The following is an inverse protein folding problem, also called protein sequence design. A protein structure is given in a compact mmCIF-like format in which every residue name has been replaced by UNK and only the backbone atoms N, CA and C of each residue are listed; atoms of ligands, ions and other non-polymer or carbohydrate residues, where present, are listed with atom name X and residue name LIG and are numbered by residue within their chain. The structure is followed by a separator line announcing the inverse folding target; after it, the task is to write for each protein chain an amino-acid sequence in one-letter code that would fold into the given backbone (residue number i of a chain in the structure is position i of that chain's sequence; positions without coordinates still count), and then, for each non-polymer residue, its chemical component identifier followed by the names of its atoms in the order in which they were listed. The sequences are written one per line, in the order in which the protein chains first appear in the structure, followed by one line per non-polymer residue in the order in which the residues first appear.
data_IF_720847620766
#
_entry.id   IF_720847620766
#
_cell.length_a   1.000
_cell.length_b   1.000
_cell.length_c   1.000
_cell.angle_alpha   90.00
_cell.angle_beta   90.00
_cell.angle_gamma   90.00
#
_symmetry.space_group_name_H-M   'P 1'
#
loop_
_entity.id
_entity.type
_entity.pdbx_description
1 polymer ?
#
# COMPACT_ATOMS: atom_id res chain seq x y z
N UNK A 1 17.03 -19.47 13.35
CA UNK A 1 16.80 -18.36 13.14
C UNK A 1 15.14 -17.76 13.49
N UNK A 2 15.25 -16.14 14.25
CA UNK A 2 13.86 -15.97 14.50
C UNK A 2 13.27 -15.26 13.39
N UNK A 3 11.97 -15.82 12.99
CA UNK A 3 11.43 -15.40 11.52
C UNK A 3 11.42 -14.21 11.60
N UNK A 4 11.38 -13.40 10.49
CA UNK A 4 11.73 -11.72 10.27
C UNK A 4 9.73 -11.53 10.44
N UNK A 5 9.69 -10.51 11.18
CA UNK A 5 8.65 -9.55 11.21
C UNK A 5 8.16 -9.30 9.86
N UNK A 6 6.81 -8.96 10.13
CA UNK A 6 6.70 -8.57 8.60
C UNK A 6 5.05 -7.83 8.52
N UNK A 7 5.26 -6.26 8.36
CA UNK A 7 3.86 -5.86 8.20
C UNK A 7 3.13 -5.49 7.28
N UNK A 8 1.98 -5.40 7.01
CA UNK A 8 1.39 -4.51 5.56
C UNK A 8 0.67 -3.48 5.77
N UNK A 9 0.34 -2.67 5.11
CA UNK A 9 -0.82 -1.66 4.93
C UNK A 9 -1.62 -1.05 3.19
N UNK A 10 -2.72 -0.98 3.85
CA UNK A 10 -3.23 -0.29 2.73
C UNK A 10 -3.88 1.41 2.92
N UNK A 11 -3.15 1.99 1.83
CA UNK A 11 -3.18 3.57 1.47
C UNK A 11 -4.48 4.20 0.17
N UNK A 12 -3.96 5.16 -0.41
CA UNK A 12 -4.94 5.28 -1.42
C UNK A 12 -4.84 4.08 -2.67
N UNK A 13 -5.41 2.66 -2.75
CA UNK A 13 -5.58 1.47 -3.19
C UNK A 13 -6.48 1.04 -3.50
N UNK A 14 -6.70 0.02 -4.56
CA UNK A 14 -7.65 -1.11 -4.12
C UNK A 14 -8.04 -2.19 -3.87
N UNK A 15 -6.97 -2.84 -2.75
CA UNK A 15 -6.51 -4.16 -1.94
C UNK A 15 -6.29 -4.88 -3.44
N UNK A 16 -5.76 -4.69 -4.56
CA UNK A 16 -5.40 -5.72 -5.49
C UNK A 16 -3.86 -6.09 -5.32
N UNK A 17 -3.15 -5.53 -4.80
CA UNK A 17 -2.06 -5.97 -4.40
C UNK A 17 -1.79 -7.08 -3.49
N UNK A 18 -2.56 -6.66 -2.46
CA UNK A 18 -2.80 -7.86 -1.30
C UNK A 18 -3.88 -9.06 -1.82
N UNK A 19 -4.70 -8.68 -2.86
CA UNK A 19 -5.01 -9.77 -3.58
C UNK A 19 -4.14 -10.49 -4.14
N UNK A 20 -3.39 -9.80 -4.91
CA UNK A 20 -2.08 -10.99 -5.34
C UNK A 20 -1.36 -11.18 -5.10
N UNK A 21 -1.35 -11.25 -3.39
CA UNK A 21 -0.37 -11.67 -2.51
C UNK A 21 -1.21 -13.15 -1.85
N UNK A 22 -2.45 -12.97 -2.03
CA UNK A 22 -3.84 -14.36 -1.84
C UNK A 22 -3.59 -15.05 -2.90
N UNK A 23 -3.34 -14.83 -4.03
CA UNK A 23 -3.53 -15.65 -5.11
C UNK A 23 -2.19 -16.24 -5.48
N UNK A 24 -1.74 -16.70 -4.45
CA UNK A 24 -0.04 -17.27 -4.14
C UNK A 24 -1.10 -18.85 -3.90
N UNK A 25 -1.89 -18.46 -3.81
CA UNK A 25 -2.58 -20.20 -3.46
C UNK A 25 -2.02 -20.77 -2.31
N UNK A 26 -1.59 -21.95 -2.52
CA UNK A 26 -0.96 -23.26 -1.57
C UNK A 26 0.85 -22.53 -1.29
N UNK A 27 1.16 -21.67 -1.94
CA UNK A 27 2.42 -21.15 -1.41
C UNK A 27 2.56 -20.25 -0.51
N UNK A 28 1.22 -19.69 -0.36
CA UNK A 28 0.61 -18.54 1.28
C UNK A 28 1.37 -19.81 2.20
N UNK A 29 1.37 -20.63 2.65
CA UNK A 29 1.84 -21.60 3.36
C UNK A 29 3.41 -21.48 3.97
N UNK A 30 3.82 -21.83 2.36
CA UNK A 30 5.69 -21.21 2.59
C UNK A 30 6.15 -20.02 3.07
N UNK A 31 5.23 -19.19 3.03
CA UNK A 31 5.50 -17.58 3.08
C UNK A 31 5.46 -17.68 4.69
N UNK A 32 4.00 -17.89 5.18
CA UNK A 32 4.12 -17.99 7.15
C UNK A 32 4.66 -18.92 7.39
N UNK A 33 5.17 -19.64 7.06
CA UNK A 33 6.14 -20.58 7.48
C UNK A 33 7.87 -19.81 7.50
N UNK A 34 7.85 -18.81 6.71
CA UNK A 34 9.28 -18.15 6.36
C UNK A 34 8.79 -17.04 7.38
N UNK A 35 8.01 -15.99 7.48
CA UNK A 35 7.98 -14.65 7.97
C UNK A 35 6.94 -14.80 9.00
N UNK A 36 7.11 -13.94 10.65
CA UNK A 36 5.98 -13.90 11.26
C UNK A 36 5.02 -12.49 10.98
N UNK A 37 4.13 -12.81 10.61
CA UNK A 37 2.93 -11.98 9.84
C UNK A 37 2.54 -11.06 11.23
N UNK A 38 3.01 -9.74 11.07
CA UNK A 38 1.70 -9.12 12.09
C UNK A 38 0.96 -7.85 11.61
N UNK A 39 0.89 -6.56 11.97
CA UNK A 39 0.00 -5.73 11.41
C UNK A 39 -0.43 -5.77 10.25
N UNK A 40 -1.40 -6.54 9.09
CA UNK A 40 -1.55 -6.73 8.01
C UNK A 40 -3.25 -6.17 7.70
N UNK A 41 -4.35 -5.79 6.68
CA UNK A 41 -5.39 -5.56 6.84
C UNK A 41 -5.82 -7.15 6.98
N UNK A 42 -5.16 -8.05 6.57
CA UNK A 42 -6.04 -9.40 7.04
C UNK A 42 -5.77 -9.99 8.31
N UNK A 43 -5.27 -8.99 9.31
CA UNK A 43 -4.91 -10.03 10.43
C UNK A 43 -5.73 -8.72 11.72
N UNK A 44 -5.88 -9.02 12.71
CA UNK A 44 -6.05 -8.41 13.91
C UNK A 44 -5.40 -7.39 14.14
N UNK A 45 -4.61 -7.03 14.08
CA UNK A 45 -3.19 -6.54 14.98
C UNK A 45 -2.99 -4.99 14.02
N UNK A 46 -3.49 -4.24 15.17
CA UNK A 46 -3.96 -2.84 14.15
C UNK A 46 -2.49 -1.71 13.69
N UNK A 47 -1.30 -1.76 14.66
CA UNK A 47 -0.43 -1.20 13.85
C UNK A 47 1.06 -2.07 14.15
N UNK A 48 1.70 -1.72 13.00
CA UNK A 48 3.42 -2.39 12.96
C UNK A 48 3.68 -2.41 14.62
N UNK A 49 4.45 -3.49 15.27
CA UNK A 49 4.67 -3.35 16.73
C UNK A 49 5.93 -2.52 17.20
N UNK A 50 5.59 -1.73 18.43
CA UNK A 50 6.30 -0.79 18.88
C UNK A 50 7.56 -1.15 19.08
N UNK A 51 8.66 -2.20 19.17
CA UNK A 51 9.77 -2.34 18.79
C UNK A 51 9.81 -2.82 17.58
N UNK A 52 9.52 -2.31 16.35
CA UNK A 52 9.36 -2.58 15.10
C UNK A 52 9.66 -3.59 14.44
N UNK A 53 9.41 -3.86 13.10
CA UNK A 53 9.20 -4.98 12.57
C UNK A 53 10.23 -5.14 11.33
N UNK A 54 10.84 -5.96 10.61
CA UNK A 54 11.72 -6.13 9.70
C UNK A 54 11.39 -5.48 8.28
N UNK A 55 10.04 -6.24 8.09
CA UNK A 55 9.69 -5.45 6.77
C UNK A 55 8.56 -5.06 6.92
N UNK A 56 8.64 -3.68 6.26
CA UNK A 56 7.23 -2.93 6.15
C UNK A 56 6.45 -2.93 4.47
N UNK A 57 5.64 -3.13 4.21
CA UNK A 57 4.88 -3.20 3.17
C UNK A 57 3.39 -2.12 2.76
N UNK A 58 3.70 -1.54 2.10
CA UNK A 58 2.67 -0.54 1.85
C UNK A 58 2.21 -0.43 0.16
N UNK A 59 1.00 -1.18 0.31
CA UNK A 59 0.37 -0.78 -0.87
C UNK A 59 -0.71 0.64 -1.18
N UNK A 60 -0.66 1.27 -2.80
CA UNK A 60 -1.05 2.52 -2.47
C UNK A 60 -0.77 3.84 -2.54
N UNK A 61 -1.30 4.82 -3.28
CA UNK A 61 -0.41 6.22 -2.93
C UNK A 61 -1.15 6.36 -1.66
N UNK A 62 -0.33 8.20 -1.65
CA UNK A 62 -0.61 8.72 -0.31
C UNK A 62 -1.70 10.09 -1.33
N UNK A 63 -3.05 10.32 -0.29
CA UNK A 63 -3.86 11.63 -1.07
C UNK A 63 -5.00 11.99 0.27
N UNK A 64 -4.56 11.46 1.35
CA UNK A 64 -5.24 12.33 2.82
C UNK A 64 -3.78 12.16 3.43
N UNK A 65 -4.18 13.19 4.37
CA UNK A 65 -3.29 12.96 5.96
C UNK A 65 -3.45 11.71 6.48
N UNK A 66 -4.79 10.63 6.58
CA UNK A 66 -4.41 9.71 7.37
C UNK A 66 -3.27 8.77 6.43
N UNK A 67 -3.59 8.71 5.06
CA UNK A 67 -1.68 7.72 4.25
C UNK A 67 -0.54 8.47 5.19
N UNK A 68 -0.62 9.63 5.31
CA UNK A 68 0.84 10.43 4.95
C UNK A 68 0.90 9.87 6.26
N UNK A 69 0.30 9.53 7.37
CA UNK A 69 0.66 9.52 8.84
C UNK A 69 0.70 7.71 8.77
N UNK A 70 0.09 6.97 8.04
CA UNK A 70 0.07 5.55 8.22
C UNK A 70 1.77 5.21 7.27
N UNK A 71 2.08 6.40 6.31
CA UNK A 71 3.47 5.77 5.88
C UNK A 71 4.05 6.09 6.64
N UNK A 72 4.59 7.27 7.47
CA UNK A 72 5.55 7.72 8.11
C UNK A 72 6.13 6.76 9.02
N UNK A 73 4.56 6.46 9.93
CA UNK A 73 4.40 5.58 11.16
C UNK A 73 5.21 3.93 10.69
N UNK A 74 5.01 3.30 9.96
CA UNK A 74 5.50 2.03 8.90
C UNK A 74 7.32 2.27 8.84
N UNK A 75 7.26 3.12 8.42
CA UNK A 75 8.91 3.76 7.94
C UNK A 75 9.29 3.94 8.82
N UNK A 76 9.29 4.58 10.23
CA UNK A 76 9.48 4.49 11.49
C UNK A 76 10.04 3.50 12.29
N UNK A 77 9.01 2.40 11.98
CA UNK A 77 8.86 0.96 12.10
C UNK A 77 9.35 0.10 11.63
N UNK A 78 9.68 -0.42 9.89
CA UNK A 78 11.01 -0.39 9.62
C UNK A 78 11.87 -0.68 9.36
N UNK A 79 13.00 -2.08 8.91
CA UNK A 79 14.00 -1.86 8.70
C UNK A 79 14.08 -1.50 7.48
N UNK A 80 13.11 -2.28 6.50
CA UNK A 80 13.07 -2.34 4.98
C UNK A 80 11.85 -2.33 4.43
N UNK A 81 11.36 -1.10 3.92
CA UNK A 81 10.13 -0.33 3.26
C UNK A 81 9.93 -0.82 2.26
N UNK A 82 9.12 -1.48 1.85
CA UNK A 82 8.61 -1.92 0.31
C UNK A 82 7.64 -1.36 -0.42
N UNK A 83 7.76 -0.68 -1.37
CA UNK A 83 6.44 -0.03 -1.79
C UNK A 83 5.67 -1.46 -2.77
N UNK A 84 4.68 -1.71 -2.53
CA UNK A 84 3.70 -2.59 -3.74
C UNK A 84 3.22 -1.73 -4.20
N UNK A 85 2.77 -2.57 -5.55
CA UNK A 85 2.04 -1.91 -6.71
C UNK A 85 2.25 -0.46 -7.06
N UNK A 86 1.77 -0.21 -8.74
CA UNK A 86 2.02 1.23 -9.12
C UNK A 86 1.21 1.79 -8.50
N UNK A 87 0.10 1.76 -7.67
CA UNK A 87 -0.42 2.97 -6.78
C UNK A 87 0.73 3.43 -5.97
N UNK A 88 1.51 2.50 -5.06
CA UNK A 88 2.90 3.00 -4.13
C UNK A 88 3.78 3.47 -4.66
N UNK A 89 4.64 2.88 -6.02
CA UNK A 89 5.47 3.11 -6.87
C UNK A 89 5.25 4.75 -7.57
N UNK A 90 4.01 4.76 -8.23
CA UNK A 90 4.18 5.95 -8.98
C UNK A 90 2.63 6.48 -8.72
N UNK A 91 1.96 5.92 -7.94
CA UNK A 91 0.50 7.13 -7.56
C UNK A 91 -0.90 6.35 -8.31
N UNK A 92 -0.23 5.41 -9.58
CA UNK A 92 -1.23 4.39 -10.08
C UNK A 92 -2.69 5.42 -10.61
N UNK A 93 -3.90 4.35 -10.82
CA UNK A 93 -4.66 5.26 -11.25
C UNK A 93 -5.51 6.93 -10.61
N UNK A 94 -5.50 6.17 -9.32
CA UNK A 94 -5.69 7.23 -8.56
C UNK A 94 -5.42 8.34 -8.81
N UNK A 95 -4.04 9.20 -9.07
CA UNK A 95 -3.03 10.03 -9.49
C UNK A 95 -3.79 10.80 -10.78
N UNK A 96 -4.52 9.96 -11.56
CA UNK A 96 -5.38 10.78 -12.59
C UNK A 96 -6.00 11.99 -12.01
N UNK A 97 -6.62 11.28 -10.84
CA UNK A 97 -7.46 12.94 -10.01
C UNK A 97 -6.34 14.16 -9.77
N UNK A 98 -5.21 14.00 -10.32
CA UNK A 98 -4.32 15.70 -9.80
C UNK A 98 -4.90 16.44 -11.24
N UNK A 99 -5.25 15.79 -11.88
CA UNK A 99 -5.26 16.56 -13.49
C UNK A 99 -6.84 18.01 -13.09
N UNK A 100 -7.83 17.13 -11.59
CA UNK A 100 -8.70 18.24 -11.42
C UNK A 100 -8.05 19.03 -9.86
N UNK A 101 -9.00 19.99 -9.38
CA UNK A 101 -8.95 20.40 -7.99
C UNK A 101 -9.28 19.42 -7.15
N UNK A 102 -9.17 19.34 -5.72
CA UNK A 102 -9.39 18.52 -4.76
C UNK A 102 -11.20 18.90 -4.58
N UNK A 103 -11.40 19.82 -4.90
CA UNK A 103 -12.69 21.13 -4.83
C UNK A 103 -13.17 20.48 -5.43
N UNK A 104 -13.26 20.45 -6.91
CA UNK A 104 -13.95 19.79 -8.55
C UNK A 104 -14.56 18.07 -7.85
N UNK A 105 -13.25 17.41 -7.48
CA UNK A 105 -13.00 15.78 -7.54
C UNK A 105 -14.37 15.78 -6.51
N UNK A 106 -14.31 16.79 -5.01
CA UNK A 106 -15.34 16.11 -3.87
C UNK A 106 -16.87 16.72 -3.98
N UNK A 107 -16.52 17.75 -5.21
CA UNK A 107 -18.02 18.20 -6.00
C UNK A 107 -18.99 17.00 -6.65
N UNK A 108 -18.05 16.27 -7.84
CA UNK A 108 -18.62 15.81 -8.51
C UNK A 108 -18.83 14.36 -7.58
N UNK A 109 -17.82 14.40 -6.64
CA UNK A 109 -18.20 12.81 -6.06
C UNK A 109 -19.76 12.76 -5.30
N UNK A 110 -19.85 14.56 -4.34
CA UNK A 110 -20.99 14.24 -3.29
C UNK A 110 -21.91 15.39 -3.53
N UNK A 111 -22.12 16.15 -4.59
CA UNK A 111 -23.06 16.78 -5.03
C UNK A 111 -23.72 16.80 -5.92
N UNK A 112 -22.88 16.67 -7.13
CA UNK A 112 -22.78 16.62 -8.81
C UNK A 112 -23.78 15.17 -9.31
N UNK A 113 -23.33 14.41 -8.81
CA UNK A 113 -23.89 12.95 -9.47
C UNK A 113 -25.09 12.80 -9.75
N UNK A 114 -25.68 12.27 -10.09
CA UNK A 114 -27.44 12.31 -11.08
C UNK A 114 -27.89 11.65 -10.03
N UNK A 115 -27.51 10.44 -9.30
CA UNK A 115 -27.74 9.97 -7.90
C UNK A 115 -28.33 10.08 -6.98
N UNK A 116 -27.58 12.25 -6.67
CA UNK A 116 -27.03 12.52 -5.04
C UNK A 116 -28.42 13.32 -4.95
N UNK A 117 -29.01 13.31 -3.95
CA UNK A 117 -30.31 14.01 -3.87
C UNK A 117 -29.92 15.29 -3.15
N UNK A 118 -30.98 16.53 -3.21
CA UNK A 118 -31.17 17.99 -2.58
C UNK A 118 -30.33 18.37 -0.99
N UNK A 119 -29.84 16.83 -1.06
CA UNK A 119 -29.12 17.35 0.81
C UNK A 119 -27.15 16.87 0.78
N UNK A 120 -27.17 16.80 -0.80
CA UNK A 120 -26.25 16.46 -0.91
C UNK A 120 -25.02 17.36 -0.73
N UNK A 121 -23.53 17.55 -0.27
CA UNK A 121 -22.39 18.44 0.31
C UNK A 121 -21.60 17.50 0.58
N UNK A 122 -20.30 18.31 0.45
CA UNK A 122 -18.83 17.72 0.69
C UNK A 122 -18.93 17.52 2.27
N UNK A 123 -18.39 16.41 2.27
CA UNK A 123 -18.54 15.89 4.07
C UNK A 123 -17.33 16.56 4.53
N UNK A 124 -17.31 17.26 6.42
CA UNK A 124 -16.24 17.96 6.35
C UNK A 124 -16.15 16.98 8.00
N UNK A 125 -16.49 16.59 8.33
CA UNK A 125 -16.07 16.20 9.49
C UNK A 125 -15.17 16.08 10.17
N UNK A 126 -14.33 16.36 11.53
CA UNK A 126 -13.16 16.19 12.17
C UNK A 126 -12.37 15.20 11.91
N UNK A 127 -13.07 14.29 11.96
CA UNK A 127 -13.08 12.52 12.62
C UNK A 127 -12.25 12.41 10.65
N UNK A 128 -12.75 13.10 9.67
CA UNK A 128 -12.69 12.88 8.46
C UNK A 128 -10.97 13.15 7.77
N UNK A 129 -10.04 12.08 6.97
CA UNK A 129 -8.79 12.62 6.89
C UNK A 129 -8.91 13.24 5.89
N UNK A 130 -7.92 14.14 5.79
CA UNK A 130 -7.83 16.18 4.99
C UNK A 130 -7.43 15.05 3.99
N UNK A 131 -8.24 15.39 2.81
CA UNK A 131 -7.57 14.92 0.85
C UNK A 131 -6.45 15.99 0.47
N UNK A 132 -5.54 15.56 -0.41
CA UNK A 132 -4.28 15.97 -0.53
C UNK A 132 -4.50 15.56 -2.13
N UNK A 133 -3.47 15.90 -3.18
CA UNK A 133 -3.30 15.09 -4.45
C UNK A 133 -2.76 13.97 -4.46
N UNK A 134 -3.03 13.14 -4.92
CA UNK A 134 -2.40 12.01 -5.14
C UNK A 134 -0.44 12.09 -5.45
N UNK A 135 0.15 11.25 -4.57
CA UNK A 135 1.78 11.17 -4.65
C UNK A 135 2.09 9.72 -4.59
N UNK A 136 2.89 9.21 -5.09
CA UNK A 136 3.63 7.83 -4.63
C UNK A 136 4.45 7.96 -3.14
N UNK A 137 4.83 6.65 -3.24
CA UNK A 137 5.00 6.62 -1.49
C UNK A 137 6.49 7.43 -1.23
N UNK A 138 7.46 7.31 -2.45
CA UNK A 138 8.76 7.62 -2.27
C UNK A 138 8.84 9.56 -2.11
N UNK A 139 7.68 9.76 -2.12
CA UNK A 139 7.66 11.71 -2.05
C UNK A 139 7.34 12.03 -0.35
N UNK A 140 7.19 10.81 0.50
CA UNK A 140 6.94 11.17 1.78
C UNK A 140 7.86 10.80 2.66
N UNK A 141 8.23 9.07 2.14
CA UNK A 141 9.09 8.14 3.00
C UNK A 141 10.20 7.20 1.97
N UNK A 142 11.23 7.64 2.67
CA UNK A 142 12.25 6.66 1.96
C UNK A 142 11.96 5.39 1.82
N UNK A 143 11.49 4.28 0.87
CA UNK A 143 11.53 3.39 0.26
C UNK A 143 12.95 3.00 0.21
N UNK A 144 12.96 1.39 0.42
CA UNK A 144 14.06 0.43 0.03
C UNK A 144 13.86 -0.33 -1.12
N UNK A 145 12.39 -0.87 -1.41
CA UNK A 145 12.77 -2.02 -2.63
C UNK A 145 11.25 -1.38 -3.38
N UNK A 146 11.03 -1.41 -4.63
CA UNK A 146 10.12 -1.24 -5.08
C UNK A 146 9.14 -2.43 -6.00
N UNK A 147 8.25 -2.96 -5.68
CA UNK A 147 7.18 -3.41 -6.88
C UNK A 147 6.92 -3.55 -7.74
N UNK A 148 6.71 -3.37 -9.08
CA UNK A 148 5.63 -2.78 -9.69
C UNK A 148 4.81 -3.37 -10.16
N UNK A 149 3.46 -2.89 -10.85
CA UNK A 149 2.84 -3.96 -11.21
C UNK A 149 0.96 -3.35 -10.66
N UNK A 150 0.06 -3.54 -11.29
CA UNK A 150 -1.07 -3.16 -10.70
C UNK A 150 -2.51 -4.15 -11.32
N UNK A 151 -2.59 -5.34 -10.39
CA UNK A 151 -1.40 -5.50 -9.38
C UNK A 151 0.01 -6.10 -9.87
N UNK A 152 1.44 -5.95 -9.06
CA UNK A 152 2.10 -7.23 -9.36
C UNK A 152 1.85 -8.13 -9.50
N UNK A 153 2.73 -9.37 -10.59
CA UNK A 153 1.92 -11.06 -10.42
C UNK A 153 2.41 -11.50 -9.00
N UNK A 154 1.51 -12.41 -8.38
CA UNK A 154 1.91 -13.35 -7.47
C UNK A 154 3.30 -14.03 -7.19
N UNK A 155 3.98 -14.27 -8.64
CA UNK A 155 5.34 -14.48 -8.58
C UNK A 155 6.00 -13.47 -8.05
N UNK A 156 5.71 -12.93 -8.76
CA UNK A 156 7.23 -11.52 -8.36
C UNK A 156 6.90 -11.12 -6.95
N UNK A 157 5.82 -11.01 -6.16
CA UNK A 157 5.45 -10.48 -4.37
C UNK A 157 6.19 -12.30 -3.75
N UNK A 158 5.78 -13.03 -4.36
CA UNK A 158 6.76 -14.49 -3.80
C UNK A 158 8.32 -14.33 -3.90
N UNK A 159 8.78 -14.16 -4.61
CA UNK A 159 9.91 -13.72 -5.02
C UNK A 159 10.80 -12.77 -4.19
N UNK A 160 9.69 -11.44 -4.24
CA UNK A 160 10.07 -10.39 -3.20
C UNK A 160 10.24 -10.78 -1.44
N UNK A 161 9.22 -11.65 -1.38
CA UNK A 161 9.06 -11.97 0.33
C UNK A 161 9.76 -12.71 0.62
N UNK A 162 10.33 -14.14 -0.47
CA UNK A 162 11.16 -14.89 0.04
C UNK A 162 12.71 -14.24 -0.16
N UNK A 163 13.20 -13.97 -0.68
CA UNK A 163 14.04 -12.89 -0.79
C UNK A 163 14.62 -12.34 0.46
N UNK A 164 13.79 -11.13 0.65
CA UNK A 164 13.67 -10.41 2.03
C UNK A 164 13.21 -11.06 3.33
N UNK A 165 12.90 -12.34 3.20
CA UNK A 165 12.86 -13.45 3.98
C UNK A 165 13.66 -13.98 4.94
N UNK A 166 14.72 -14.25 3.65
CA UNK A 166 16.28 -14.66 4.05
C UNK A 166 17.29 -13.57 4.20
N UNK A 167 17.38 -12.44 4.45
CA UNK A 167 18.07 -11.23 4.65
C UNK A 167 18.64 -10.53 3.07
N UNK A 168 17.75 -10.76 2.10
CA UNK A 168 18.45 -10.62 0.94
C UNK A 168 17.35 -9.44 0.29
N UNK A 169 18.30 -8.13 -0.57
CA UNK A 169 17.38 -7.54 -1.17
C UNK A 169 16.91 -8.21 -2.48
N UNK A 170 15.30 -7.73 -3.29
CA UNK A 170 15.06 -8.70 -4.21
C UNK A 170 15.55 -7.87 -5.74
N UNK A 171 15.96 -8.83 -6.65
CA UNK A 171 16.35 -8.42 -8.18
C UNK A 171 15.00 -8.72 -9.05
N UNK A 172 14.00 -8.38 -9.56
CA UNK A 172 12.68 -8.06 -9.99
C UNK A 172 13.84 -7.94 -11.19
N UNK A 173 13.22 -9.26 -12.46
CA UNK A 173 13.58 -8.93 -13.68
C UNK A 173 12.90 -10.07 -14.79
N UNK A 174 13.10 -9.66 -16.32
CA UNK A 174 12.18 -10.12 -16.72
C UNK A 174 10.98 -10.62 -16.44
N UNK A 175 10.24 -11.69 -16.20
CA UNK A 175 8.58 -11.31 -16.08
C UNK A 175 8.01 -11.43 -14.85
N UNK A 176 8.78 -10.99 -13.50
CA UNK A 176 8.83 -10.50 -12.32
C UNK A 176 9.05 -8.93 -12.10
N UNK A 177 9.26 -8.52 -13.23
CA UNK A 177 9.72 -7.00 -13.69
C UNK A 177 8.55 -6.48 -14.17
N UNK A 178 7.15 -5.86 -14.34
CA UNK A 178 6.16 -5.71 -14.60
C UNK A 178 5.25 -4.07 -14.31
N UNK A 179 4.59 -3.18 -15.55
CA UNK A 179 3.85 -2.10 -14.84
C UNK A 179 2.51 -1.90 -15.88
N UNK A 180 2.43 -3.16 -15.98
CA UNK A 180 1.41 -2.96 -17.02
C UNK A 180 -0.41 -3.26 -16.64
#
# INVERSE_FOLDING_TARGET
MAKPKVSSDWLAGCAGCHMSLLDMDERIVDVINLVDLRSTPITDLKHPDESGVDVGILEGGINNSYNEEVAVNMRSKCKILVALGDCAVFGGVPAMRNFFTIEESLRRAYVETESTDESGHIPNDPELAVPMKVHALQDFVKVDVFVPGCPPSADAIFLALSELGQGRIPELKGDTLAWN
#
